data_IF_159647234872
#
_entry.id   IF_159647234872
#
_cell.length_a   1.000
_cell.length_b   1.000
_cell.length_c   1.000
_cell.angle_alpha   90.00
_cell.angle_beta   90.00
_cell.angle_gamma   90.00
#
_symmetry.space_group_name_H-M   'P 1'
#
loop_
_entity.id
_entity.type
_entity.pdbx_description
1 polymer ?
#
# COMPACT_ATOMS: atom_id res chain seq x y z
N UNK A 1 -3.55 -3.11 -5.75
CA UNK A 1 -2.09 -2.86 -5.81
C UNK A 1 -1.70 -2.95 -7.27
N UNK A 2 -1.19 -2.24 -8.02
CA UNK A 2 0.08 -2.71 -9.00
C UNK A 2 1.67 -2.58 -8.83
N UNK A 3 2.29 -3.51 -9.40
CA UNK A 3 3.43 -3.77 -8.77
C UNK A 3 4.03 -3.73 -10.92
N UNK A 4 4.90 -2.59 -11.07
CA UNK A 4 5.64 -2.28 -12.20
C UNK A 4 7.05 -2.78 -12.61
N UNK A 5 7.11 -3.66 -13.56
CA UNK A 5 8.36 -4.31 -14.09
C UNK A 5 9.49 -3.26 -13.77
N UNK A 6 9.12 -1.66 -13.97
CA UNK A 6 10.31 -0.90 -13.73
C UNK A 6 10.48 -0.53 -12.52
N UNK A 7 9.92 -1.12 -11.34
CA UNK A 7 9.97 -0.32 -10.05
C UNK A 7 9.17 0.27 -9.35
N UNK A 8 8.56 0.78 -10.17
CA UNK A 8 7.03 1.47 -9.56
C UNK A 8 5.90 0.66 -8.70
N UNK A 9 5.64 1.29 -7.77
CA UNK A 9 4.48 0.77 -7.36
C UNK A 9 3.15 1.59 -7.07
N UNK A 10 2.02 1.08 -7.22
CA UNK A 10 0.91 1.81 -6.89
C UNK A 10 -0.47 1.00 -6.36
N UNK A 11 -0.80 2.02 -5.60
CA UNK A 11 -2.47 1.10 -5.27
C UNK A 11 -3.48 2.04 -4.90
N UNK A 12 -4.81 2.12 -5.43
CA UNK A 12 -5.82 2.72 -4.63
C UNK A 12 -6.75 1.81 -3.84
N UNK A 13 -7.06 2.08 -2.48
CA UNK A 13 -7.65 1.35 -1.59
C UNK A 13 -8.48 2.12 -0.80
N UNK A 14 -9.81 1.41 -0.69
CA UNK A 14 -10.99 2.39 0.24
C UNK A 14 -11.21 1.91 1.32
N UNK A 15 -10.35 1.04 1.78
CA UNK A 15 -10.17 0.75 2.92
C UNK A 15 -8.75 -0.16 2.99
N UNK A 16 -8.16 0.20 4.18
CA UNK A 16 -6.79 -0.92 4.76
C UNK A 16 -7.30 -1.42 5.53
N UNK A 17 -6.65 -2.87 5.63
CA UNK A 17 -7.11 -3.57 6.83
C UNK A 17 -8.43 -3.58 7.89
N UNK A 18 -8.70 -4.76 8.32
CA UNK A 18 -9.60 -5.06 9.35
C UNK A 18 -9.72 -3.97 10.57
N UNK A 19 -10.29 -3.07 10.73
CA UNK A 19 -9.84 -2.33 11.69
C UNK A 19 -9.13 -0.85 11.68
N UNK A 20 -9.26 -0.30 10.02
CA UNK A 20 -8.00 0.27 10.22
C UNK A 20 -6.73 0.78 11.19
N UNK A 21 -5.45 1.48 10.71
CA UNK A 21 -4.92 2.37 11.32
C UNK A 21 -5.76 3.48 12.39
N UNK A 22 -5.90 2.16 12.92
CA UNK A 22 -7.07 2.97 14.79
C UNK A 22 -8.17 4.33 14.08
N UNK A 23 -8.39 3.93 12.68
CA UNK A 23 -9.66 4.86 12.54
C UNK A 23 -9.44 5.56 11.22
N UNK A 24 -8.05 5.59 11.07
CA UNK A 24 -7.72 5.85 9.43
C UNK A 24 -8.11 5.15 8.29
N UNK A 25 -8.75 6.33 7.05
CA UNK A 25 -8.80 6.10 6.06
C UNK A 25 -7.64 6.19 5.04
N UNK A 26 -6.92 5.00 4.51
CA UNK A 26 -5.78 5.64 3.81
C UNK A 26 -6.69 5.62 2.04
N UNK A 27 -5.84 6.71 1.08
CA UNK A 27 -5.65 6.78 -0.16
C UNK A 27 -4.71 6.31 -0.81
N UNK A 28 -4.67 6.70 -1.77
CA UNK A 28 -3.65 6.18 -2.85
C UNK A 28 -2.02 6.43 -2.31
N UNK A 29 -1.67 5.16 -2.67
CA UNK A 29 -0.13 4.89 -2.56
C UNK A 29 0.37 4.91 -3.44
N UNK A 30 1.83 5.87 -3.72
CA UNK A 30 2.96 5.48 -4.71
C UNK A 30 3.87 5.49 -3.91
N UNK A 31 4.80 4.29 -4.66
CA UNK A 31 6.02 4.10 -4.49
C UNK A 31 6.54 3.49 -5.26
N UNK A 32 7.99 2.62 -4.47
CA UNK A 32 8.99 1.77 -5.29
C UNK A 32 9.03 0.50 -4.69
N UNK A 33 9.89 -0.35 -5.18
CA UNK A 33 9.90 -1.63 -5.00
C UNK A 33 10.97 -2.42 -5.94
N UNK A 34 11.40 -3.41 -4.59
CA UNK A 34 12.91 -4.33 -5.51
C UNK A 34 12.65 -5.60 -5.15
N UNK A 35 13.19 -6.31 -5.87
CA UNK A 35 13.50 -8.04 -5.63
C UNK A 35 14.29 -7.93 -4.36
N UNK A 36 14.32 -8.94 -3.53
CA UNK A 36 14.87 -9.09 -2.08
C UNK A 36 15.06 -10.64 -2.59
N UNK A 37 14.21 -11.14 -2.98
CA UNK A 37 14.78 -12.84 -3.19
C UNK A 37 14.30 -13.20 -4.37
N UNK A 38 14.02 -14.81 -4.75
CA UNK A 38 13.27 -15.45 -5.89
C UNK A 38 12.12 -15.28 -6.22
N UNK A 39 10.94 -15.04 -4.62
CA UNK A 39 10.04 -14.69 -5.02
C UNK A 39 9.31 -13.50 -3.98
N UNK A 40 10.44 -12.54 -4.13
CA UNK A 40 10.09 -11.91 -2.43
C UNK A 40 10.69 -10.46 -3.25
N UNK A 41 10.10 -9.28 -2.73
CA UNK A 41 9.80 -7.97 -3.04
C UNK A 41 9.61 -7.45 -1.89
N UNK A 42 10.41 -6.35 -1.64
CA UNK A 42 9.92 -5.13 -0.79
C UNK A 42 9.97 -3.90 -0.90
N UNK A 43 9.04 -3.19 -0.67
CA UNK A 43 8.20 -2.05 -1.51
C UNK A 43 8.26 -0.75 -0.31
N UNK A 44 8.32 0.43 -0.49
CA UNK A 44 8.54 1.66 0.63
C UNK A 44 7.41 2.72 -0.88
N UNK A 45 6.42 2.63 0.06
CA UNK A 45 4.92 3.60 -0.09
C UNK A 45 5.12 4.70 0.77
N UNK A 46 4.12 5.81 0.15
CA UNK A 46 3.60 6.61 0.55
C UNK A 46 2.14 6.54 0.23
N UNK A 47 1.76 7.05 1.23
CA UNK A 47 -0.01 7.30 0.94
C UNK A 47 -0.11 8.64 1.86
N UNK A 48 -1.23 9.10 1.65
CA UNK A 48 -2.11 9.96 2.26
C UNK A 48 -3.37 9.44 3.16
N UNK A 49 -3.23 9.45 4.27
CA UNK A 49 -4.42 9.28 5.60
C UNK A 49 -5.63 10.09 6.18
N UNK A 50 -6.47 10.03 5.87
CA UNK A 50 -7.22 10.40 6.58
C UNK A 50 -8.29 9.73 7.59
N UNK A 51 -8.86 10.78 8.13
CA UNK A 51 -10.05 10.33 9.75
C UNK A 51 -11.19 9.43 8.52
N UNK A 52 -11.89 8.40 8.62
CA UNK A 52 -12.52 7.34 8.08
C UNK A 52 -14.07 8.42 8.29
N UNK A 53 -14.25 8.74 9.85
CA UNK A 53 -15.49 9.21 10.42
C UNK A 53 -15.23 10.58 9.98
N UNK A 54 -14.85 11.15 9.95
CA UNK A 54 -14.82 12.70 9.53
C UNK A 54 -14.68 13.49 8.34
N UNK A 55 -14.00 12.37 7.70
CA UNK A 55 -13.17 12.70 6.61
C UNK A 55 -11.69 13.75 6.46
N UNK A 56 -11.49 13.79 7.67
CA UNK A 56 -9.98 14.92 7.94
C UNK A 56 -8.75 14.42 7.71
N UNK A 57 -7.96 15.53 7.00
CA UNK A 57 -6.62 15.12 6.64
C UNK A 57 -5.85 14.64 7.80
N UNK A 58 -5.26 13.57 8.13
CA UNK A 58 -4.39 13.10 9.80
C UNK A 58 -3.28 13.50 8.70
N UNK A 59 -2.81 13.59 7.43
CA UNK A 59 -1.03 13.62 7.14
C UNK A 59 -0.79 12.43 6.28
N UNK A 60 0.69 12.07 6.33
CA UNK A 60 0.99 11.49 5.42
C UNK A 60 1.48 10.24 6.14
N UNK A 61 1.23 8.88 5.44
CA UNK A 61 2.31 7.96 5.54
C UNK A 61 3.27 7.34 4.86
N UNK A 62 4.05 6.85 5.72
CA UNK A 62 4.91 5.85 4.92
C UNK A 62 5.27 4.46 5.74
N UNK A 63 4.81 3.67 4.45
CA UNK A 63 5.27 2.17 4.40
C UNK A 63 5.73 1.31 4.14
N UNK A 64 6.22 0.22 4.57
CA UNK A 64 7.11 -0.93 4.44
C UNK A 64 6.48 -1.87 3.93
N UNK A 65 6.52 -2.93 2.90
CA UNK A 65 5.83 -4.09 2.20
C UNK A 65 7.37 -5.13 2.07
N UNK A 66 6.64 -6.22 3.35
CA UNK A 66 7.24 -7.28 2.50
C UNK A 66 6.12 -8.54 1.81
N UNK A 67 6.68 -8.88 0.75
CA UNK A 67 5.78 -9.17 -0.14
C UNK A 67 5.99 -10.91 -0.68
N UNK A 68 5.71 -12.01 -0.41
CA UNK A 68 6.04 -13.45 -0.56
C UNK A 68 5.05 -13.96 -1.88
N UNK A 69 5.21 -13.93 -3.17
CA UNK A 69 4.83 -14.16 -4.00
C UNK A 69 4.99 -16.09 -3.31
N UNK A 70 4.26 -16.76 -4.12
CA UNK A 70 3.48 -18.12 -4.51
C UNK A 70 4.64 -18.91 -5.45
N UNK A 71 4.83 -20.13 -5.63
CA UNK A 71 5.25 -20.49 -6.52
C UNK A 71 4.84 -20.48 -7.97
N UNK A 72 3.95 -20.11 -8.20
CA UNK A 72 2.90 -19.83 -9.51
C UNK A 72 2.68 -18.15 -9.83
N UNK A 73 3.09 -17.46 -8.52
CA UNK A 73 2.76 -16.12 -8.94
C UNK A 73 1.72 -15.34 -8.98
N UNK A 74 0.21 -16.28 -8.64
CA UNK A 74 -0.72 -16.31 -8.27
C UNK A 74 -1.37 -15.69 -7.24
N UNK A 75 -0.84 -15.91 -6.10
CA UNK A 75 -1.17 -15.28 -5.00
C UNK A 75 -0.08 -14.57 -4.18
N UNK A 76 -0.31 -13.83 -2.84
CA UNK A 76 1.30 -13.36 -2.57
C UNK A 76 1.20 -13.25 -0.68
N UNK A 77 1.69 -13.15 -0.10
CA UNK A 77 1.47 -13.11 1.42
C UNK A 77 2.14 -11.66 1.38
N UNK A 78 1.45 -10.83 2.44
CA UNK A 78 2.25 -9.61 2.35
C UNK A 78 2.52 -9.23 4.24
N UNK A 79 3.54 -8.90 4.60
CA UNK A 79 3.69 -7.93 5.35
C UNK A 79 3.74 -6.43 5.34
N UNK A 80 3.02 -5.45 5.73
CA UNK A 80 3.06 -4.52 6.12
C UNK A 80 3.71 -3.73 7.63
N UNK A 81 3.94 -2.63 7.44
CA UNK A 81 4.46 -1.55 8.70
C UNK A 81 4.11 -0.55 8.14
N UNK A 82 4.02 0.67 8.78
CA UNK A 82 3.86 2.35 8.32
C UNK A 82 3.84 2.98 10.07
N UNK A 83 4.27 4.16 9.61
CA UNK A 83 4.05 5.43 10.42
C UNK A 83 3.41 6.28 10.05
N UNK A 84 2.37 7.08 10.36
CA UNK A 84 1.36 8.42 9.95
C UNK A 84 2.16 9.47 10.83
N UNK A 85 2.35 10.86 9.59
CA UNK A 85 3.35 11.92 10.62
C UNK A 85 2.05 13.17 10.12
N UNK A 86 2.22 14.17 11.29
CA UNK A 86 0.80 15.26 10.75
C UNK A 86 1.59 16.09 9.40
N UNK A 87 0.38 16.50 9.07
CA UNK A 87 0.29 17.54 7.95
C UNK A 87 1.76 18.81 8.24
N UNK A 88 2.75 18.47 6.80
CA UNK A 88 4.14 19.77 6.82
C UNK A 88 5.48 18.66 7.33
N UNK A 89 4.96 17.48 8.06
CA UNK A 89 6.32 16.98 8.02
C UNK A 89 6.21 16.05 6.57
N UNK A 90 7.61 16.19 6.19
CA UNK A 90 7.91 15.34 5.32
C UNK A 90 8.37 13.45 5.68
N UNK A 91 7.43 12.45 5.82
CA UNK A 91 8.16 11.13 6.08
C UNK A 91 8.97 10.34 5.63
N UNK A 92 9.48 10.81 4.79
CA UNK A 92 10.64 9.79 4.17
C UNK A 92 11.74 10.66 4.91
N UNK A 93 12.12 11.86 5.58
CA UNK A 93 12.83 12.11 5.94
C UNK A 93 12.37 13.16 7.04
N UNK A 94 11.62 12.54 8.28
CA UNK A 94 10.73 13.38 9.61
C UNK A 94 11.80 14.00 10.43
N UNK A 95 13.22 13.43 10.53
CA UNK A 95 14.13 14.42 11.63
C UNK A 95 13.36 13.88 13.03
N UNK A 96 13.65 14.74 13.91
CA UNK A 96 12.96 14.03 15.25
C UNK A 96 11.29 14.02 15.52
N UNK A 97 10.97 13.99 14.55
CA UNK A 97 9.46 14.98 14.33
C UNK A 97 9.25 13.23 14.62
N UNK A 98 8.09 13.03 15.66
CA UNK A 98 7.22 11.84 16.36
C UNK A 98 6.21 11.70 15.27
N UNK A 99 5.74 10.31 14.93
CA UNK A 99 4.77 9.62 14.35
C UNK A 99 3.53 9.65 15.07
N UNK A 100 2.29 10.83 14.49
CA UNK A 100 1.15 10.37 15.59
C UNK A 100 0.36 9.34 15.40
N UNK A 101 0.46 8.19 14.53
CA UNK A 101 0.21 6.77 14.67
C UNK A 101 1.32 5.89 13.67
N UNK A 102 1.22 5.00 14.38
CA UNK A 102 1.74 3.33 13.84
C UNK A 102 1.42 2.16 13.77
N UNK A 103 1.19 1.68 12.52
CA UNK A 103 0.37 0.55 12.11
C UNK A 103 1.61 -0.87 11.67
N UNK A 104 0.77 -1.85 11.87
CA UNK A 104 1.14 -3.12 11.31
C UNK A 104 -0.06 -4.20 10.98
N UNK A 105 0.19 -4.91 10.08
CA UNK A 105 -0.66 -6.03 9.80
C UNK A 105 -0.01 -7.03 8.96
N UNK A 106 -0.68 -8.01 8.49
CA UNK A 106 -0.40 -9.21 7.71
C UNK A 106 -1.42 -9.22 6.45
N UNK A 107 -1.07 -9.76 5.34
CA UNK A 107 -2.41 -9.53 4.37
C UNK A 107 -1.92 -11.22 3.44
N UNK A 108 -2.79 -11.65 3.04
CA UNK A 108 -2.96 -12.70 1.61
C UNK A 108 -3.24 -11.40 0.27
N UNK A 109 -3.02 -11.53 -0.97
CA UNK A 109 -3.86 -10.70 -2.26
C UNK A 109 -3.39 -11.79 -3.02
N UNK A 110 -4.22 -11.82 -4.19
CA UNK A 110 -4.51 -12.37 -5.60
C UNK A 110 -3.78 -11.91 -6.97
N UNK A 111 -3.49 -12.28 -7.55
CA UNK A 111 -3.44 -12.18 -9.24
C UNK A 111 -5.16 -11.76 -9.78
N UNK A 112 -5.19 -10.82 -10.21
CA UNK A 112 -6.68 -10.33 -10.88
C UNK A 112 -6.83 -10.76 -12.41
N UNK A 113 -7.18 -11.81 -12.61
CA UNK A 113 -7.37 -12.18 -14.35
C UNK A 113 -8.60 -10.96 -14.65
N UNK A 114 -7.74 -10.46 -16.00
CA UNK A 114 -8.67 -9.87 -16.44
C UNK A 114 -8.98 -11.07 -17.69
N UNK A 115 -10.27 -10.61 -17.39
CA UNK A 115 -10.64 -11.58 -19.13
C UNK A 115 -10.90 -10.35 -20.44
N UNK A 116 -10.33 -10.96 -21.37
CA UNK A 116 -9.82 -9.83 -22.30
C UNK A 116 -11.73 -10.18 -23.66
N UNK A 117 -12.48 -11.36 -23.31
CA UNK A 117 -13.42 -11.72 -24.21
C UNK A 117 -14.75 -10.58 -24.36
N UNK A 118 -14.54 -9.65 -23.85
CA UNK A 118 -16.10 -8.83 -23.90
C UNK A 118 -16.11 -7.75 -24.44
N UNK A 119 -15.33 -7.19 -25.12
CA UNK A 119 -15.01 -6.03 -26.07
C UNK A 119 -15.52 -5.95 -27.08
N UNK A 120 -15.69 -7.01 -27.88
CA UNK A 120 -15.72 -7.23 -28.97
C UNK A 120 -17.19 -6.99 -29.68
N UNK A 121 -18.18 -6.74 -28.67
CA UNK A 121 -19.48 -6.04 -29.27
C UNK A 121 -19.90 -4.37 -29.16
N UNK A 122 -19.86 -3.69 -30.33
CA UNK A 122 -20.61 -2.82 -30.17
C UNK A 122 -20.05 -1.34 -31.24
N UNK A 123 -20.36 -2.14 -32.29
CA UNK A 123 -20.08 -0.85 -33.51
C UNK A 123 -21.42 -0.76 -34.12
#
# INVERSE_FOLDING_TARGET
MTIFADGNLSSIQSSQFSGGAGGGGFSNQQGVWKRVGPREIRATVLDLSYDFETGDFLGMAVASYDLQFDKTFRTVTGTVEGKIYSPGIDPLNPGDAEPIDEFSDTFEAQRVVVDTSTDEEGD
#
